data_IF_083802466872
#
_entry.id   IF_083802466872
#
_cell.length_a   1.000
_cell.length_b   1.000
_cell.length_c   1.000
_cell.angle_alpha   90.00
_cell.angle_beta   90.00
_cell.angle_gamma   90.00
#
_symmetry.space_group_name_H-M   'P 1'
#
loop_
_entity.id
_entity.type
_entity.pdbx_description
1 polymer ?
#
# COMPACT_ATOMS: atom_id res chain seq x y z
N UNK A 1 -14.36 -5.35 -7.66
CA UNK A 1 -13.70 -4.31 -8.35
C UNK A 1 -14.76 -3.05 -8.70
N UNK A 2 -15.15 -2.00 -7.69
CA UNK A 2 -16.12 -1.03 -8.16
C UNK A 2 -15.34 -0.30 -9.18
N UNK A 3 -16.34 0.03 -10.18
CA UNK A 3 -15.58 0.64 -11.63
C UNK A 3 -15.88 1.76 -11.29
N UNK A 4 -14.30 2.20 -11.36
CA UNK A 4 -13.93 3.64 -11.02
C UNK A 4 -14.00 4.47 -12.47
N UNK A 5 -14.83 4.22 -13.35
CA UNK A 5 -15.07 5.26 -14.27
C UNK A 5 -13.92 5.17 -15.63
N UNK A 6 -14.22 6.02 -16.30
CA UNK A 6 -13.09 6.45 -17.20
C UNK A 6 -11.94 7.37 -16.96
N UNK A 7 -12.15 8.02 -15.91
CA UNK A 7 -11.02 8.96 -15.59
C UNK A 7 -11.46 9.08 -13.96
N UNK A 8 -10.63 8.08 -12.99
CA UNK A 8 -10.92 8.03 -11.53
C UNK A 8 -10.20 9.35 -10.77
N UNK A 9 -10.90 9.95 -10.13
CA UNK A 9 -10.44 10.77 -8.77
C UNK A 9 -9.18 10.10 -8.40
N UNK A 10 -7.53 10.74 -8.39
CA UNK A 10 -6.08 10.01 -8.25
C UNK A 10 -6.15 9.15 -6.66
N UNK A 11 -7.31 10.32 -5.50
CA UNK A 11 -7.75 8.96 -4.59
C UNK A 11 -8.22 8.05 -4.31
N UNK A 12 -9.01 7.75 -5.08
CA UNK A 12 -9.92 7.05 -5.58
C UNK A 12 -8.96 5.64 -5.98
N UNK A 13 -8.27 6.36 -7.23
CA UNK A 13 -7.67 5.26 -7.64
C UNK A 13 -5.96 4.46 -6.65
N UNK A 14 -5.69 5.37 -6.05
CA UNK A 14 -4.66 4.82 -4.35
C UNK A 14 -5.61 4.30 -3.68
N UNK A 15 -6.67 4.83 -3.24
CA UNK A 15 -7.27 3.63 -2.52
C UNK A 15 -7.45 2.13 -3.01
N UNK A 16 -8.19 2.33 -4.38
CA UNK A 16 -8.78 0.85 -4.88
C UNK A 16 -7.77 0.32 -5.00
N UNK A 17 -6.57 0.90 -5.13
CA UNK A 17 -5.12 -0.57 -5.53
C UNK A 17 -4.59 -0.77 -4.07
N UNK A 18 -4.40 0.36 -3.21
CA UNK A 18 -4.14 -0.03 -1.93
C UNK A 18 -5.00 -1.64 -1.55
N UNK A 19 -6.42 -1.09 -1.62
CA UNK A 19 -7.27 -2.10 -1.07
C UNK A 19 -7.07 -3.55 -2.03
N UNK A 20 -7.43 -3.35 -2.97
CA UNK A 20 -7.00 -4.45 -3.67
C UNK A 20 -5.28 -5.35 -3.41
N UNK A 21 -4.78 -5.39 -2.87
CA UNK A 21 -3.14 -5.51 -2.08
C UNK A 21 -3.03 -6.19 -0.91
N UNK A 22 -4.10 -5.39 -0.26
CA UNK A 22 -4.42 -5.84 1.39
C UNK A 22 -4.78 -6.93 1.66
N UNK A 23 -4.46 -8.00 2.68
CA UNK A 23 -5.06 -8.95 3.07
C UNK A 23 -6.63 -8.98 3.55
N UNK A 24 -7.07 -8.68 3.02
CA UNK A 24 -8.67 -8.49 3.53
C UNK A 24 -9.82 -9.53 4.38
N UNK A 25 -9.02 -10.30 3.04
CA UNK A 25 -10.19 -11.94 3.09
C UNK A 25 -9.06 -13.32 3.12
N UNK A 26 -9.91 -13.95 3.53
CA UNK A 26 -9.20 -15.53 3.47
C UNK A 26 -7.96 -16.05 2.35
N UNK A 27 -8.26 -15.65 1.35
CA UNK A 27 -7.24 -16.01 -0.16
C UNK A 27 -6.13 -15.22 0.05
N UNK A 28 -6.55 -13.54 0.20
CA UNK A 28 -5.98 -12.76 -0.17
C UNK A 28 -4.57 -12.95 0.83
N UNK A 29 -4.69 -13.43 1.86
CA UNK A 29 -3.63 -13.45 3.73
C UNK A 29 -3.22 -14.70 3.02
N UNK A 30 -3.54 -16.04 2.39
CA UNK A 30 -2.63 -16.71 2.11
C UNK A 30 -1.14 -16.69 1.19
N UNK A 31 -1.63 -15.46 0.04
CA UNK A 31 -0.62 -14.84 -0.66
C UNK A 31 0.39 -13.78 0.10
N UNK A 32 -0.57 -12.96 0.64
CA UNK A 32 -0.02 -11.97 1.72
C UNK A 32 0.98 -13.14 2.86
N UNK A 33 0.99 -14.06 3.50
CA UNK A 33 2.14 -14.48 4.29
C UNK A 33 3.22 -14.80 3.49
N UNK A 34 2.98 -15.64 2.20
CA UNK A 34 4.01 -16.19 1.14
C UNK A 34 4.99 -14.97 1.04
N UNK A 35 4.24 -13.74 0.44
CA UNK A 35 5.17 -12.61 0.18
C UNK A 35 5.83 -11.74 1.61
N UNK A 36 5.15 -11.81 2.78
CA UNK A 36 5.87 -11.60 4.08
C UNK A 36 6.84 -12.30 4.49
N UNK A 37 7.08 -13.42 4.09
CA UNK A 37 7.94 -14.49 4.54
C UNK A 37 9.17 -14.34 3.18
N UNK A 38 8.65 -14.11 2.31
CA UNK A 38 9.91 -13.77 0.97
C UNK A 38 10.38 -12.21 1.35
N UNK A 39 10.06 -11.04 1.89
CA UNK A 39 10.32 -9.69 2.64
C UNK A 39 11.34 -10.07 3.46
N UNK A 40 10.92 -11.04 4.71
CA UNK A 40 11.36 -11.56 5.52
C UNK A 40 12.58 -12.24 5.32
N UNK A 41 12.53 -13.22 4.39
CA UNK A 41 13.89 -13.48 3.73
C UNK A 41 15.08 -12.75 2.45
N UNK A 42 14.49 -11.46 2.08
CA UNK A 42 15.49 -10.94 1.39
C UNK A 42 15.83 -9.58 2.11
N UNK A 43 15.10 -9.57 3.46
CA UNK A 43 16.26 -8.49 4.32
C UNK A 43 17.15 -8.79 4.99
N UNK A 44 16.91 -10.28 5.46
CA UNK A 44 18.41 -11.00 5.72
C UNK A 44 19.01 -11.55 4.49
N UNK A 45 19.08 -11.88 3.52
CA UNK A 45 19.80 -11.91 2.29
C UNK A 45 20.04 -11.01 1.32
N UNK A 46 20.32 -9.72 1.37
CA UNK A 46 20.88 -8.76 0.17
C UNK A 46 21.25 -9.22 -1.17
N UNK A 47 21.64 -10.45 -1.37
CA UNK A 47 21.99 -10.96 -3.24
C UNK A 47 20.79 -11.75 -3.36
N UNK A 48 19.61 -11.37 -2.66
CA UNK A 48 18.49 -12.35 -2.70
C UNK A 48 17.67 -10.94 -3.48
N UNK A 49 18.12 -9.85 -3.73
CA UNK A 49 17.48 -8.40 -4.05
C UNK A 49 16.82 -8.47 -5.22
N UNK A 50 15.69 -8.46 -5.86
CA UNK A 50 15.03 -8.60 -6.92
C UNK A 50 13.98 -7.53 -6.73
N UNK A 51 13.47 -6.90 -5.29
CA UNK A 51 12.57 -6.05 -5.08
C UNK A 51 12.44 -4.41 -4.88
N UNK A 52 14.34 -4.18 -4.70
CA UNK A 52 14.16 -2.82 -4.44
C UNK A 52 13.70 -1.97 -5.92
N UNK A 53 13.83 -2.08 -7.05
CA UNK A 53 13.36 -1.88 -8.54
C UNK A 53 11.58 -1.54 -8.33
N UNK A 54 11.20 -2.88 -7.95
CA UNK A 54 9.91 -2.54 -8.20
C UNK A 54 9.28 -1.58 -6.99
N UNK A 55 9.76 -1.92 -5.99
CA UNK A 55 9.52 -0.89 -5.10
C UNK A 55 9.73 0.59 -5.06
N UNK A 56 10.27 1.12 -6.22
CA UNK A 56 10.20 2.12 -6.63
C UNK A 56 9.59 2.75 -7.48
N UNK A 57 9.67 2.07 -8.45
CA UNK A 57 8.59 2.16 -9.51
C UNK A 57 7.27 2.04 -8.89
N UNK A 58 6.63 1.22 -7.95
CA UNK A 58 5.07 1.95 -7.28
C UNK A 58 5.27 3.22 -6.30
N UNK A 59 6.52 3.61 -5.76
CA UNK A 59 6.57 4.60 -5.21
C UNK A 59 6.40 5.58 -6.21
N UNK A 60 7.48 5.67 -7.35
CA UNK A 60 6.89 6.62 -8.29
C UNK A 60 5.67 6.83 -8.49
N UNK A 61 4.64 5.48 -8.82
CA UNK A 61 3.51 5.87 -9.16
C UNK A 61 2.37 6.86 -8.45
N UNK A 62 2.77 6.15 -7.07
CA UNK A 62 1.90 6.96 -6.18
C UNK A 62 2.37 8.59 -6.03
N UNK A 63 3.96 8.89 -6.20
CA UNK A 63 3.88 9.99 -6.17
C UNK A 63 3.14 10.74 -7.38
N UNK A 64 3.36 10.05 -8.31
CA UNK A 64 2.05 10.81 -9.91
C UNK A 64 0.74 11.29 -9.51
N UNK A 65 0.60 10.47 -8.15
CA UNK A 65 -0.90 10.99 -7.63
C UNK A 65 -1.15 11.28 -6.60
N UNK A 66 -0.13 12.09 -6.26
CA UNK A 66 -0.10 13.06 -4.91
C UNK A 66 -0.25 14.50 -5.09
N UNK A 67 -1.37 15.19 -4.75
CA UNK A 67 -1.18 16.65 -4.74
C UNK A 67 -0.30 17.04 -3.98
N UNK A 68 0.36 16.74 -3.35
CA UNK A 68 1.57 17.77 -2.75
C UNK A 68 2.60 17.80 -2.96
N UNK A 69 3.09 19.11 -1.88
CA UNK A 69 4.58 20.02 -2.36
C UNK A 69 6.17 18.84 -2.46
N UNK A 70 5.95 17.63 -1.35
CA UNK A 70 6.98 16.69 -2.15
C UNK A 70 6.27 15.48 -2.51
N UNK A 71 6.34 15.14 -3.52
CA UNK A 71 5.38 13.88 -3.61
C UNK A 71 5.90 12.58 -3.31
N UNK A 72 6.77 12.71 -3.27
CA UNK A 72 8.28 11.56 -3.57
C UNK A 72 8.07 10.94 -2.22
N UNK A 73 8.56 12.03 -1.21
CA UNK A 73 8.90 12.22 0.39
C UNK A 73 7.26 11.63 0.53
N UNK A 74 5.83 11.87 0.27
CA UNK A 74 4.78 11.68 0.77
C UNK A 74 4.00 9.88 0.25
N UNK A 75 4.61 9.77 -0.90
CA UNK A 75 4.39 8.22 -1.51
C UNK A 75 5.65 7.24 -0.81
N UNK A 76 6.47 7.87 -0.50
CA UNK A 76 7.61 6.91 0.37
C UNK A 76 6.84 6.25 1.90
N UNK A 77 5.48 7.46 2.39
CA UNK A 77 5.61 7.14 3.73
C UNK A 77 3.74 6.11 3.46
N UNK A 78 3.09 6.67 2.05
CA UNK A 78 2.08 5.78 1.87
C UNK A 78 2.24 4.76 1.46
N UNK A 79 3.47 4.09 1.24
CA UNK A 79 4.24 2.79 1.08
C UNK A 79 4.29 1.84 1.64
N UNK A 80 5.02 2.69 2.98
CA UNK A 80 5.55 2.38 4.08
C UNK A 80 4.15 2.26 5.62
N UNK A 81 3.42 3.00 4.84
CA UNK A 81 1.10 2.89 5.47
C UNK A 81 1.23 1.37 4.72
N UNK A 82 1.08 1.03 3.85
CA UNK A 82 0.33 0.22 3.36
C UNK A 82 0.98 -1.29 3.61
N UNK A 83 2.46 -1.03 3.39
CA UNK A 83 3.21 -2.75 4.14
C UNK A 83 2.73 -2.72 5.29
N UNK A 84 2.87 -1.83 5.98
CA UNK A 84 2.74 -1.89 8.09
C UNK A 84 0.92 -2.64 8.00
N UNK A 85 0.50 -1.95 7.28
CA UNK A 85 -1.22 -2.38 7.41
C UNK A 85 -0.96 -4.07 7.04
N UNK A 86 -0.28 -4.45 6.02
CA UNK A 86 -0.29 -5.53 5.37
C UNK A 86 0.12 -6.44 6.88
N UNK A 87 0.61 -6.26 7.38
CA UNK A 87 1.47 -6.81 8.18
C UNK A 87 1.18 -6.72 9.78
N UNK A 88 0.03 -6.21 9.58
CA UNK A 88 -0.62 -6.06 11.09
C UNK A 88 -2.38 -7.10 10.72
N UNK A 89 -2.20 -6.43 9.22
CA UNK A 89 -3.47 -7.55 8.96
C UNK A 89 -2.94 -9.22 9.55
N UNK A 90 -2.11 -9.71 8.90
CA UNK A 90 -1.75 -10.96 8.80
C UNK A 90 -1.23 -11.18 10.06
N UNK A 91 -0.97 -10.31 10.64
CA UNK A 91 -0.33 -11.12 11.96
C UNK A 91 -1.71 -10.80 13.06
N UNK A 92 -2.45 -10.66 12.91
CA UNK A 92 -4.20 -10.36 13.41
C UNK A 92 -3.97 -9.06 14.73
N UNK A 93 -3.56 -8.40 14.42
CA UNK A 93 -3.19 -6.97 15.25
C UNK A 93 -4.91 -6.23 14.56
N UNK A 94 -4.76 -5.89 13.73
CA UNK A 94 -6.04 -5.13 13.18
C UNK A 94 -7.16 -5.87 11.71
N UNK A 95 -8.23 -5.58 12.46
CA UNK A 95 -9.39 -6.67 11.50
C UNK A 95 -9.13 -5.86 10.07
N UNK A 96 -10.25 -6.81 9.09
CA UNK A 96 -10.63 -6.26 7.53
C UNK A 96 -10.96 -4.80 7.56
N UNK A 97 -11.59 -4.41 8.68
CA UNK A 97 -12.52 -2.93 8.94
C UNK A 97 -11.62 -2.10 8.85
N UNK A 98 -11.23 -2.57 9.75
CA UNK A 98 -9.77 -1.06 10.72
C UNK A 98 -8.30 -1.11 9.85
N UNK A 99 -8.07 -1.65 9.07
CA UNK A 99 -7.18 -1.20 8.29
C UNK A 99 -7.56 -0.16 7.13
N UNK A 100 -8.39 -0.42 6.10
CA UNK A 100 -9.15 0.35 5.25
C UNK A 100 -9.61 1.98 5.87
N UNK A 101 -10.16 1.58 6.99
CA UNK A 101 -10.66 3.00 7.63
C UNK A 101 -9.53 3.81 8.05
N UNK A 102 -7.74 3.23 8.24
CA UNK A 102 -7.00 3.71 8.53
C UNK A 102 -6.02 4.18 7.50
N UNK A 103 -6.14 3.51 6.11
CA UNK A 103 -6.02 4.53 4.74
C UNK A 103 -6.85 5.16 4.34
N UNK A 104 -8.07 5.37 4.61
CA UNK A 104 -8.90 6.13 4.32
C UNK A 104 -8.79 7.21 5.06
N UNK A 105 -8.38 7.47 6.38
CA UNK A 105 -7.56 9.01 7.21
C UNK A 105 -6.55 9.06 6.76
N UNK A 106 -5.70 8.49 6.19
CA UNK A 106 -4.08 8.82 5.70
C UNK A 106 -4.23 9.49 4.40
N UNK A 107 -5.11 8.92 3.67
CA UNK A 107 -5.13 9.82 1.93
C UNK A 107 -6.17 10.59 2.67
N UNK A 108 -6.95 10.95 3.27
CA UNK A 108 -7.90 12.12 3.97
C UNK A 108 -6.25 13.27 4.02
N UNK A 109 -5.88 13.49 4.88
CA UNK A 109 -4.59 13.90 4.99
C UNK A 109 -3.65 14.39 4.18
N UNK A 110 -2.97 13.28 3.01
CA UNK A 110 -2.67 13.66 1.74
C UNK A 110 -3.48 14.60 0.31
N UNK A 111 -4.59 14.57 0.82
CA UNK A 111 -5.44 15.23 0.03
C UNK A 111 -6.62 16.49 0.43
N UNK A 112 -5.75 16.57 1.91
CA UNK A 112 -6.86 17.93 2.07
C UNK A 112 -5.42 18.82 2.61
N UNK A 113 -4.01 18.49 2.79
CA UNK A 113 -2.76 19.41 2.76
C UNK A 113 -3.09 19.83 1.30
N UNK A 114 -2.68 21.54 1.24
CA UNK A 114 -2.82 22.41 0.07
C UNK A 114 -1.40 22.21 -0.31
#
# INVERSE_FOLDING_TARGET
MARLGDTPAPRDLLRTIITAVLPLDAESRDDGRVALAFLAYTAVRPEAGALRADTAELSGFFAGLLPVRDPEAAAAGLLALMEGLGVYLLGGQYTPERAPAALDAHLDLLFSSP
#
